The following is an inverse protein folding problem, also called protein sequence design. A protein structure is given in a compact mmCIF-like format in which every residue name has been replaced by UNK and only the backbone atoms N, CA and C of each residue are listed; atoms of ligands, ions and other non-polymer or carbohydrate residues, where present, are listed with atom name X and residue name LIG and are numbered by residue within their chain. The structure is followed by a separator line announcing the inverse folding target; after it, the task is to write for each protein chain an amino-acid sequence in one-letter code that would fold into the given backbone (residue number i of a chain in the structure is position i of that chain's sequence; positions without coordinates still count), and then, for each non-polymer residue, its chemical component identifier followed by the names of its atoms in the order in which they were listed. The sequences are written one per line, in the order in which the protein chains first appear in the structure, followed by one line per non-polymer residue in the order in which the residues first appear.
data_IF_876795569445
#
_entry.id   IF_876795569445
#
_cell.length_a   1.000
_cell.length_b   1.000
_cell.length_c   1.000
_cell.angle_alpha   90.00
_cell.angle_beta   90.00
_cell.angle_gamma   90.00
#
_symmetry.space_group_name_H-M   'P 1'
#
loop_
_entity.id
_entity.type
_entity.pdbx_description
1 polymer ?
#
# COMPACT_ATOMS: atom_id res chain seq x y z
N UNK A 1 -13.96 13.74 17.09
CA UNK A 1 -14.90 13.98 15.87
C UNK A 1 -14.35 13.74 14.45
N UNK A 2 -14.02 13.12 13.66
CA UNK A 2 -13.89 13.07 12.51
C UNK A 2 -15.14 13.00 11.34
N UNK A 3 -15.09 14.28 10.67
CA UNK A 3 -16.41 14.39 9.82
C UNK A 3 -16.40 13.14 8.69
N UNK A 4 -17.89 12.39 8.56
CA UNK A 4 -18.00 11.51 7.89
C UNK A 4 -17.67 12.40 6.46
N UNK A 5 -18.13 13.33 5.72
CA UNK A 5 -18.02 14.15 4.57
C UNK A 5 -16.98 14.09 4.09
N UNK A 6 -16.16 14.17 4.79
CA UNK A 6 -14.63 13.38 3.46
C UNK A 6 -14.78 12.31 3.28
N UNK A 7 -15.59 11.37 3.66
CA UNK A 7 -15.62 9.28 3.23
C UNK A 7 -16.33 9.97 1.80
N UNK A 8 -17.37 10.72 1.49
CA UNK A 8 -17.77 10.35 0.37
C UNK A 8 -16.35 11.08 -0.73
N UNK A 9 -15.53 12.42 -0.21
CA UNK A 9 -14.88 12.39 -1.35
C UNK A 9 -13.28 11.84 -1.65
N UNK A 10 -13.34 10.88 -0.98
CA UNK A 10 -12.34 9.71 -0.86
C UNK A 10 -11.94 9.61 -2.30
N UNK A 11 -10.49 9.45 -3.04
CA UNK A 11 -10.41 8.57 -4.23
C UNK A 11 -9.27 8.04 -4.48
N UNK A 12 -8.64 7.79 -5.15
CA UNK A 12 -7.32 6.72 -5.83
C UNK A 12 -5.77 7.78 -4.80
N UNK A 13 -6.06 8.92 -5.10
CA UNK A 13 -4.79 10.20 -4.38
C UNK A 13 -4.91 10.15 -2.97
N UNK A 14 -5.69 9.89 -1.96
CA UNK A 14 -5.71 9.33 -0.49
C UNK A 14 -5.14 8.34 -0.59
N UNK A 15 -4.89 7.05 -0.92
CA UNK A 15 -4.17 5.66 -1.00
C UNK A 15 -2.97 5.67 -1.69
N UNK A 16 -2.09 5.59 -0.73
CA UNK A 16 -0.71 6.00 -1.23
C UNK A 16 -0.29 3.92 -0.51
N UNK A 17 0.40 3.35 -1.61
CA UNK A 17 0.89 2.26 -1.71
C UNK A 17 2.40 1.87 -2.62
N UNK A 18 2.82 1.04 -1.57
CA UNK A 18 4.66 1.06 -1.76
C UNK A 18 5.07 -0.35 -1.72
N UNK A 19 5.72 -0.41 -2.58
CA UNK A 19 6.67 -2.13 -2.52
C UNK A 19 7.99 -2.10 -2.07
N UNK A 20 8.03 -2.38 -0.49
CA UNK A 20 9.11 -2.33 0.01
C UNK A 20 10.53 -3.45 -0.44
N UNK A 21 11.32 -2.20 -1.31
CA UNK A 21 12.28 -2.87 -1.83
C UNK A 21 13.82 -3.38 -1.33
N UNK A 22 13.53 -2.84 0.03
CA UNK A 22 15.04 -3.04 1.30
C UNK A 22 14.21 -4.37 1.80
N UNK A 23 13.23 -5.43 2.01
CA UNK A 23 13.16 -6.41 1.77
C UNK A 23 13.64 -7.53 1.02
N UNK A 24 13.86 -6.54 -0.39
CA UNK A 24 14.58 -7.88 -1.09
C UNK A 24 15.97 -8.05 -0.93
N UNK A 25 16.47 -6.81 -0.72
CA UNK A 25 17.81 -6.83 -0.81
C UNK A 25 18.82 -7.87 0.64
N UNK A 26 17.61 -7.27 1.50
CA UNK A 26 18.01 -8.17 2.97
C UNK A 26 17.30 -9.75 2.99
N UNK A 27 16.51 -9.90 2.67
CA UNK A 27 16.13 -11.57 2.73
C UNK A 27 15.56 -12.44 1.44
N UNK A 28 16.20 -12.05 0.31
CA UNK A 28 16.15 -12.42 -1.17
C UNK A 28 15.05 -13.39 -1.45
N UNK A 29 14.27 -11.82 -1.16
CA UNK A 29 12.63 -12.82 -1.48
C UNK A 29 12.33 -12.69 -2.96
N UNK A 30 11.66 -13.35 -3.43
CA UNK A 30 11.33 -13.44 -4.96
C UNK A 30 9.96 -12.34 -5.23
N UNK A 31 9.31 -11.79 -4.50
CA UNK A 31 8.40 -11.09 -4.10
C UNK A 31 8.40 -9.97 -2.97
N UNK A 32 7.80 -8.71 -3.60
CA UNK A 32 7.83 -7.79 -2.86
C UNK A 32 6.92 -7.73 -1.87
N UNK A 33 6.71 -7.30 -0.70
CA UNK A 33 5.26 -7.32 0.13
C UNK A 33 4.78 -6.25 0.08
N UNK A 34 3.75 -5.75 -0.47
CA UNK A 34 2.97 -4.32 -0.45
C UNK A 34 2.80 -3.80 0.77
N UNK A 35 3.00 -2.27 0.95
CA UNK A 35 2.90 -1.68 1.85
C UNK A 35 1.73 -0.19 2.07
N UNK A 36 0.76 -0.20 2.55
CA UNK A 36 0.18 0.80 2.79
C UNK A 36 0.73 2.17 3.46
N UNK A 37 1.04 3.08 2.57
CA UNK A 37 2.25 3.90 3.06
C UNK A 37 0.82 5.18 3.75
N UNK A 38 -0.08 5.41 3.30
CA UNK A 38 -1.09 6.58 3.16
C UNK A 38 -2.18 6.21 3.16
N UNK A 39 -3.14 6.05 4.18
CA UNK A 39 -4.57 6.22 4.36
C UNK A 39 -5.64 6.92 4.77
N UNK A 40 -6.61 7.33 4.46
CA UNK A 40 -7.44 8.26 5.60
C UNK A 40 -7.88 7.58 6.73
N UNK A 41 -7.81 8.69 8.17
CA UNK A 41 -8.10 8.07 9.16
C UNK A 41 -9.63 7.48 9.76
N UNK A 42 -10.09 7.79 9.07
CA UNK A 42 -11.64 7.33 8.48
C UNK A 42 -11.90 6.24 7.95
N UNK A 43 -11.25 5.61 7.65
CA UNK A 43 -11.06 4.45 6.35
C UNK A 43 -10.75 3.27 7.29
N UNK A 44 -10.97 2.16 7.04
CA UNK A 44 -10.56 1.05 7.34
C UNK A 44 -10.44 -0.02 6.01
N UNK A 45 -8.93 -0.76 6.23
CA UNK A 45 -8.69 -1.66 4.98
C UNK A 45 -9.55 -2.75 5.06
N UNK A 46 -10.65 -2.90 4.54
CA UNK A 46 -11.65 -4.54 4.59
C UNK A 46 -10.95 -5.52 3.56
N UNK A 47 -10.12 -5.03 2.90
CA UNK A 47 -9.10 -6.06 1.98
C UNK A 47 -7.68 -5.22 1.28
N UNK A 48 -7.00 -6.02 0.59
CA UNK A 48 -5.95 -5.41 -0.22
C UNK A 48 -5.51 -6.86 -1.21
N UNK A 49 -5.12 -6.31 -2.37
CA UNK A 49 -4.71 -7.34 -3.39
C UNK A 49 -4.56 -7.13 -4.69
N UNK A 50 -3.33 -7.28 -4.41
CA UNK A 50 -2.48 -8.19 -4.43
C UNK A 50 -1.79 -8.28 -2.79
N UNK A 51 -1.15 -8.94 -2.18
CA UNK A 51 -0.48 -8.81 -0.86
C UNK A 51 1.22 -8.60 -1.22
N UNK A 52 1.47 -9.04 -2.10
CA UNK A 52 3.03 -9.42 -2.41
C UNK A 52 2.74 -9.51 -4.55
N UNK A 53 4.28 -8.69 -4.65
CA UNK A 53 3.56 -8.23 -6.22
C UNK A 53 5.07 -8.82 -7.00
N UNK A 54 5.77 -9.47 -7.96
CA UNK A 54 6.92 -10.04 -8.57
C UNK A 54 7.14 -8.91 -9.17
N UNK A 55 8.65 -8.91 -9.00
CA UNK A 55 9.37 -7.75 -9.44
C UNK A 55 10.84 -8.45 -10.18
N UNK A 56 11.09 -7.41 -11.07
CA UNK A 56 12.68 -7.71 -12.14
C UNK A 56 13.36 -6.66 -12.02
N UNK A 57 15.03 -6.86 -11.38
CA UNK A 57 15.89 -5.86 -11.18
C UNK A 57 16.70 -5.89 -12.35
N UNK A 58 16.60 -4.74 -13.10
CA UNK A 58 17.69 -4.55 -14.28
C UNK A 58 19.04 -3.33 -13.88
N UNK A 59 19.60 -3.95 -14.22
CA UNK A 59 21.70 -3.73 -13.89
C UNK A 59 21.56 -2.21 -14.87
#
# INVERSE_FOLDING_TARGET
MVSLDHYAAINTDFFEVVADLNSWQVNRMQTLPVQLKQQPQYCKIVSMQPAAVNFIVRR
#
